data_IF_607505140028
#
_entry.id   IF_607505140028
#
_cell.length_a   1.000
_cell.length_b   1.000
_cell.length_c   1.000
_cell.angle_alpha   90.00
_cell.angle_beta   90.00
_cell.angle_gamma   90.00
#
_symmetry.space_group_name_H-M   'P 1'
#
loop_
_entity.id
_entity.type
_entity.pdbx_description
1 polymer ?
#
# COMPACT_ATOMS: atom_id res chain seq x y z
N UNK A 1 26.80 -9.83 36.92
CA UNK A 1 24.77 -10.94 36.62
C UNK A 1 24.29 -9.86 36.61
N UNK A 2 23.35 -9.42 35.32
CA UNK A 2 22.36 -8.68 34.72
C UNK A 2 21.21 -9.27 35.25
N UNK A 3 21.19 -10.49 35.69
CA UNK A 3 20.01 -11.39 35.94
C UNK A 3 20.10 -11.49 37.49
N UNK A 4 20.63 -11.23 38.29
CA UNK A 4 20.57 -11.53 40.08
C UNK A 4 20.62 -10.03 41.14
N UNK A 5 19.52 -10.22 41.68
CA UNK A 5 19.56 -9.17 42.44
C UNK A 5 20.67 -8.86 43.59
N UNK A 6 20.54 -8.45 44.97
CA UNK A 6 21.01 -8.38 45.83
C UNK A 6 20.39 -9.18 46.96
N UNK A 7 21.12 -9.49 47.79
CA UNK A 7 20.39 -10.64 48.88
C UNK A 7 19.26 -8.93 49.76
N UNK A 8 18.32 -9.25 50.44
CA UNK A 8 17.94 -8.75 51.45
C UNK A 8 17.89 -10.40 52.62
N UNK A 9 18.44 -10.25 53.73
CA UNK A 9 18.09 -11.00 54.83
C UNK A 9 16.39 -10.49 55.67
N UNK A 10 16.16 -11.82 55.81
CA UNK A 10 14.90 -12.30 56.31
C UNK A 10 15.49 -13.55 57.09
N UNK A 11 14.87 -12.91 59.06
CA UNK A 11 14.64 -13.76 60.10
C UNK A 11 15.65 -14.62 60.06
N UNK A 12 16.50 -15.14 60.83
CA UNK A 12 17.81 -16.00 61.36
C UNK A 12 17.75 -17.24 60.89
N UNK A 13 17.48 -17.80 59.46
CA UNK A 13 17.85 -19.07 58.89
C UNK A 13 18.07 -18.13 58.22
N UNK A 14 19.93 -18.66 57.41
CA UNK A 14 20.36 -18.33 56.14
C UNK A 14 19.69 -19.07 55.29
N UNK A 15 18.40 -18.32 54.57
CA UNK A 15 18.43 -18.74 53.28
C UNK A 15 18.98 -17.77 52.49
N UNK A 16 20.04 -18.22 51.59
CA UNK A 16 20.80 -17.49 50.36
C UNK A 16 19.68 -17.70 49.33
N UNK A 17 18.56 -17.31 49.09
CA UNK A 17 17.65 -17.37 48.06
C UNK A 17 17.99 -16.30 46.77
N UNK A 18 18.77 -17.08 46.00
CA UNK A 18 19.64 -15.97 44.99
C UNK A 18 18.58 -15.44 43.86
N UNK A 19 17.79 -14.55 44.28
CA UNK A 19 17.06 -13.83 44.06
C UNK A 19 17.21 -13.17 41.88
N UNK A 20 16.19 -13.87 41.58
CA UNK A 20 16.03 -13.43 40.19
C UNK A 20 15.88 -11.98 40.08
N UNK A 21 16.34 -10.80 39.26
CA UNK A 21 16.01 -9.50 38.94
C UNK A 21 14.44 -9.46 38.48
N UNK A 22 13.24 -8.77 38.86
CA UNK A 22 11.84 -8.39 38.06
C UNK A 22 11.76 -9.07 36.46
N UNK A 23 11.00 -9.57 36.06
CA UNK A 23 10.83 -10.29 35.16
C UNK A 23 11.85 -11.67 34.71
N UNK A 24 11.72 -12.35 35.71
CA UNK A 24 13.07 -13.61 35.39
C UNK A 24 12.78 -14.64 37.05
N UNK A 25 12.45 -15.82 36.81
CA UNK A 25 12.23 -16.77 37.66
C UNK A 25 13.50 -17.72 37.81
N UNK A 26 13.60 -18.23 39.14
CA UNK A 26 14.49 -19.18 39.36
C UNK A 26 13.87 -20.40 39.02
N UNK A 27 14.64 -21.19 37.63
CA UNK A 27 14.05 -22.68 37.46
C UNK A 27 14.76 -23.57 38.13
N UNK A 28 14.44 -25.00 37.79
CA UNK A 28 15.08 -26.26 38.56
C UNK A 28 16.85 -26.26 38.34
N UNK A 29 17.19 -25.95 37.91
CA UNK A 29 18.86 -25.69 37.15
C UNK A 29 19.72 -24.71 38.15
N UNK A 30 18.49 -23.95 38.86
CA UNK A 30 19.03 -22.72 39.60
C UNK A 30 20.10 -21.54 38.90
N UNK A 31 19.23 -21.64 37.47
CA UNK A 31 19.31 -20.63 36.61
C UNK A 31 18.11 -19.21 36.95
N UNK A 32 18.41 -18.19 36.38
CA UNK A 32 17.37 -17.14 36.48
C UNK A 32 16.97 -17.46 35.00
N UNK A 33 15.63 -17.65 34.13
CA UNK A 33 15.19 -17.76 33.51
C UNK A 33 14.38 -16.35 32.80
N UNK A 34 13.94 -16.09 31.77
CA UNK A 34 13.01 -14.64 31.66
C UNK A 34 11.59 -14.88 31.68
N UNK A 35 10.92 -14.60 32.45
CA UNK A 35 9.40 -14.71 32.21
C UNK A 35 8.89 -14.87 30.36
N UNK A 36 7.87 -15.99 29.92
CA UNK A 36 7.12 -15.13 28.73
C UNK A 36 6.34 -14.06 28.52
N UNK A 37 7.01 -13.61 27.54
CA UNK A 37 6.35 -11.98 27.46
C UNK A 37 4.90 -12.23 27.91
N UNK A 38 4.24 -10.91 28.26
CA UNK A 38 2.87 -11.32 29.11
C UNK A 38 2.18 -11.56 30.34
N UNK A 39 3.45 -12.52 30.74
CA UNK A 39 3.79 -12.90 31.91
C UNK A 39 4.73 -12.03 33.62
N UNK A 40 4.32 -12.13 34.95
CA UNK A 40 5.04 -11.67 35.42
C UNK A 40 5.23 -12.26 37.03
N UNK A 41 5.40 -11.93 38.20
CA UNK A 41 5.51 -12.49 39.48
C UNK A 41 6.85 -13.39 39.54
N UNK A 42 6.63 -13.85 40.60
CA UNK A 42 8.06 -14.55 40.98
C UNK A 42 8.03 -16.17 40.45
N UNK A 43 7.30 -16.76 39.63
CA UNK A 43 7.13 -17.72 39.18
C UNK A 43 6.76 -18.02 37.65
N UNK A 44 6.78 -16.36 36.96
CA UNK A 44 5.75 -15.63 35.67
C UNK A 44 4.56 -16.53 36.13
N UNK A 45 3.66 -16.81 36.83
CA UNK A 45 2.45 -17.16 36.86
C UNK A 45 1.22 -16.03 36.85
N UNK A 46 1.84 -15.10 36.97
CA UNK A 46 0.66 -14.09 37.15
C UNK A 46 0.70 -13.31 35.19
N UNK A 47 -0.32 -12.98 34.82
CA UNK A 47 -0.61 -12.78 33.70
C UNK A 47 -0.23 -10.65 33.89
N UNK A 48 0.55 -10.22 33.23
CA UNK A 48 0.18 -8.97 32.87
C UNK A 48 -1.05 -8.10 33.03
N UNK A 49 -1.06 -7.22 34.20
CA UNK A 49 -2.09 -6.40 34.89
C UNK A 49 -2.81 -5.53 33.42
N UNK A 50 -4.21 -5.72 32.92
CA UNK A 50 -5.01 -5.06 32.26
C UNK A 50 -4.30 -3.26 31.69
N UNK A 51 -4.01 -3.50 30.65
CA UNK A 51 -3.40 -2.00 29.83
C UNK A 51 -2.08 -2.23 30.11
N UNK A 52 -1.38 -3.48 30.64
CA UNK A 52 0.52 -3.55 30.45
C UNK A 52 0.86 -4.49 29.52
N UNK A 53 2.14 -4.40 29.09
CA UNK A 53 2.25 -5.85 27.91
C UNK A 53 3.91 -5.66 28.12
N UNK A 54 4.72 -7.18 27.42
CA UNK A 54 6.10 -7.00 27.28
C UNK A 54 6.54 -7.60 28.35
N UNK A 55 8.04 -7.24 28.06
CA UNK A 55 8.71 -7.81 29.72
C UNK A 55 8.45 -7.38 30.70
N UNK A 56 8.76 -8.11 31.75
CA UNK A 56 7.87 -7.36 33.18
C UNK A 56 6.96 -6.55 33.04
N UNK A 57 5.89 -6.74 32.25
CA UNK A 57 4.60 -5.90 32.18
C UNK A 57 5.16 -4.20 31.88
N UNK A 58 6.28 -4.02 31.47
CA UNK A 58 6.94 -2.68 32.13
C UNK A 58 6.07 -1.54 30.76
N UNK A 59 5.67 -2.34 29.44
CA UNK A 59 5.18 -1.11 28.88
C UNK A 59 3.41 -1.43 29.38
N UNK A 60 2.87 0.41 28.18
CA UNK A 60 1.58 0.61 28.60
C UNK A 60 0.97 0.19 26.99
N UNK A 61 -0.58 0.09 26.99
CA UNK A 61 -0.96 0.44 25.87
C UNK A 61 -1.37 1.33 25.67
N UNK A 62 -1.72 1.38 24.55
CA UNK A 62 -2.40 3.17 24.30
C UNK A 62 -4.10 2.94 24.06
N UNK A 63 -4.87 2.06 24.24
CA UNK A 63 -5.96 1.61 24.18
C UNK A 63 -6.76 1.73 25.16
N UNK A 64 -8.14 0.98 25.60
CA UNK A 64 -8.80 0.67 26.77
C UNK A 64 -8.15 -0.80 27.27
N UNK A 65 -7.81 -0.64 28.79
CA UNK A 65 -7.13 -1.95 29.10
C UNK A 65 -7.81 -3.12 29.20
N UNK A 66 -9.06 -3.85 28.47
CA UNK A 66 -9.37 -4.84 28.58
C UNK A 66 -9.45 -5.30 26.90
N UNK A 67 -9.06 -4.44 25.90
CA UNK A 67 -8.03 -4.85 25.14
C UNK A 67 -6.71 -4.76 24.53
N UNK A 68 -6.45 -4.77 25.62
CA UNK A 68 -4.66 -5.15 25.57
C UNK A 68 -4.31 -6.57 25.65
N UNK A 69 -3.94 -6.90 24.02
CA UNK A 69 -2.84 -7.84 24.18
C UNK A 69 -1.86 -7.84 25.83
N UNK A 70 -1.79 -8.86 26.59
CA UNK A 70 -0.41 -8.84 27.63
C UNK A 70 1.05 -8.88 26.81
N UNK A 71 0.86 -9.77 25.61
CA UNK A 71 1.79 -10.18 25.39
C UNK A 71 2.64 -9.25 24.77
N UNK A 72 2.11 -8.65 23.34
CA UNK A 72 2.55 -7.96 22.33
C UNK A 72 1.92 -6.89 22.30
N UNK A 73 1.04 -6.13 23.49
CA UNK A 73 0.46 -4.81 23.16
C UNK A 73 -0.12 -4.46 22.66
N UNK A 74 -0.67 -5.27 21.41
CA UNK A 74 -1.62 -5.00 20.08
C UNK A 74 -2.85 -4.73 20.56
N UNK A 75 -3.49 -4.04 20.34
CA UNK A 75 -5.11 -3.89 20.96
C UNK A 75 -6.01 -4.99 20.06
N UNK A 76 -7.35 -4.93 20.92
CA UNK A 76 -8.06 -6.07 20.13
C UNK A 76 -8.68 -5.37 19.16
N UNK A 77 -9.04 -3.97 19.11
CA UNK A 77 -9.75 -2.80 18.13
C UNK A 77 -8.63 -3.10 17.07
N UNK A 78 -7.80 -2.92 17.00
CA UNK A 78 -6.69 -3.16 16.26
C UNK A 78 -6.80 -4.63 15.12
N UNK A 79 -6.96 -5.43 15.76
CA UNK A 79 -7.24 -6.76 15.21
C UNK A 79 -8.46 -6.39 14.30
N UNK A 80 -9.84 -6.24 14.47
CA UNK A 80 -10.49 -5.78 13.72
C UNK A 80 -10.53 -4.94 12.11
N UNK A 81 -8.92 -3.95 12.36
CA UNK A 81 -8.57 -3.22 11.29
C UNK A 81 -7.74 -3.89 10.45
N UNK A 82 -6.47 -5.31 11.14
CA UNK A 82 -5.89 -5.51 10.43
C UNK A 82 -6.46 -6.55 10.04
N UNK A 83 -7.69 -7.18 9.55
CA UNK A 83 -8.11 -8.68 9.24
C UNK A 83 -8.73 -7.23 7.72
N UNK A 84 -8.85 -6.23 7.79
CA UNK A 84 -8.59 -5.38 6.59
C UNK A 84 -7.80 -5.67 5.53
N UNK A 85 -6.22 -5.42 6.23
CA UNK A 85 -5.40 -5.50 5.75
C UNK A 85 -4.77 -6.50 5.02
N UNK A 86 -5.18 -7.68 5.54
CA UNK A 86 -4.60 -8.85 5.23
C UNK A 86 -5.63 -9.66 3.63
N UNK A 87 -7.01 -8.73 3.71
CA UNK A 87 -7.85 -9.20 2.24
C UNK A 87 -6.97 -7.91 1.62
N UNK A 88 -6.03 -6.66 1.42
CA UNK A 88 -6.18 -5.75 0.95
C UNK A 88 -4.47 -6.02 -0.21
N UNK A 89 -4.02 -7.11 0.62
CA UNK A 89 -3.11 -7.81 -0.62
C UNK A 89 -3.53 -7.98 -1.63
N UNK A 90 -4.96 -8.03 -2.36
CA UNK A 90 -5.74 -8.35 -3.47
C UNK A 90 -6.14 -6.73 -3.99
N UNK A 91 -6.07 -5.48 -3.53
CA UNK A 91 -6.63 -4.12 -3.67
C UNK A 91 -5.91 -3.04 -4.27
N UNK A 92 -4.37 -3.37 -4.10
CA UNK A 92 -3.12 -2.34 -4.64
C UNK A 92 -2.90 -2.77 -5.87
N UNK A 93 -3.08 -3.89 -6.39
CA UNK A 93 -2.93 -4.42 -7.54
C UNK A 93 -3.99 -4.32 -8.50
N UNK A 94 -5.56 -3.96 -7.92
CA UNK A 94 -6.37 -4.19 -8.79
C UNK A 94 -6.62 -2.27 -9.06
N UNK A 95 -6.07 -1.30 -7.86
CA UNK A 95 -6.48 0.24 -8.09
C UNK A 95 -5.18 0.41 -9.19
N UNK A 96 -4.08 -0.19 -8.96
CA UNK A 96 -3.09 0.19 -9.97
C UNK A 96 -3.30 -0.38 -11.59
N UNK A 97 -3.96 -1.68 -11.43
CA UNK A 97 -4.24 -2.26 -12.72
C UNK A 97 -5.43 -1.37 -13.74
N UNK A 98 -6.28 -1.26 -13.07
CA UNK A 98 -7.34 -0.02 -13.69
C UNK A 98 -6.88 0.96 -14.22
N UNK A 99 -6.17 1.70 -13.43
CA UNK A 99 -5.56 3.19 -14.20
C UNK A 99 -4.36 2.67 -15.48
N UNK A 100 -3.38 2.14 -15.42
CA UNK A 100 -2.98 1.33 -16.03
C UNK A 100 -3.59 0.64 -17.46
N UNK A 101 -4.84 0.06 -17.76
CA UNK A 101 -5.84 -0.34 -18.52
C UNK A 101 -6.45 1.07 -19.19
N UNK A 102 -6.55 1.49 -18.32
CA UNK A 102 -7.37 3.13 -18.56
C UNK A 102 -6.56 3.91 -19.62
N UNK A 103 -5.32 4.47 -18.93
CA UNK A 103 -4.10 5.04 -19.78
C UNK A 103 -3.87 4.20 -21.02
N UNK A 104 -3.62 2.84 -20.98
CA UNK A 104 -3.88 2.44 -22.08
C UNK A 104 -4.99 2.08 -23.61
N UNK A 105 -5.79 2.32 -22.83
CA UNK A 105 -7.34 2.49 -23.91
C UNK A 105 -7.42 3.66 -24.64
N UNK A 106 -7.05 5.07 -23.48
CA UNK A 106 -7.32 5.97 -23.83
C UNK A 106 -5.94 6.74 -25.12
N UNK A 107 -4.51 5.80 -25.08
CA UNK A 107 -3.39 6.51 -25.76
C UNK A 107 -3.52 5.48 -27.38
N UNK A 108 -4.42 4.07 -27.09
CA UNK A 108 -4.89 3.53 -28.01
C UNK A 108 -6.19 4.50 -29.09
N UNK A 109 -7.21 4.99 -28.56
CA UNK A 109 -7.95 5.52 -29.47
C UNK A 109 -7.14 6.85 -29.70
N UNK A 110 -6.55 7.97 -29.08
CA UNK A 110 -5.66 8.27 -29.67
C UNK A 110 -4.71 8.42 -30.96
N UNK A 111 -3.88 7.46 -31.09
CA UNK A 111 -2.94 6.65 -31.82
C UNK A 111 -4.56 6.53 -33.21
N UNK A 112 -5.34 5.77 -32.79
CA UNK A 112 -6.33 5.36 -33.97
C UNK A 112 -6.56 6.80 -35.01
N UNK A 113 -7.47 8.15 -34.18
CA UNK A 113 -7.80 8.88 -34.08
C UNK A 113 -6.60 9.84 -34.90
N UNK A 114 -5.32 10.08 -34.35
CA UNK A 114 -4.06 10.50 -35.15
C UNK A 114 -4.03 9.77 -36.64
N UNK A 115 -4.27 8.65 -36.93
CA UNK A 115 -3.64 7.49 -38.16
C UNK A 115 -4.89 7.73 -39.03
N UNK A 116 -6.38 7.95 -38.69
CA UNK A 116 -7.20 8.17 -39.53
C UNK A 116 -7.69 9.80 -39.85
N UNK A 117 -7.21 10.57 -39.17
CA UNK A 117 -6.89 11.92 -39.42
C UNK A 117 -5.96 11.98 -40.63
N UNK A 118 -4.56 11.68 -40.40
CA UNK A 118 -3.47 11.48 -41.25
C UNK A 118 -4.12 10.85 -42.99
N UNK A 119 -4.37 9.58 -42.66
CA UNK A 119 -5.14 8.84 -43.66
C UNK A 119 -5.79 9.56 -44.82
N UNK A 120 -7.20 10.74 -43.67
CA UNK A 120 -8.07 11.52 -44.45
C UNK A 120 -7.60 12.55 -45.17
N UNK A 121 -6.48 13.23 -44.33
CA UNK A 121 -5.89 14.55 -44.85
C UNK A 121 -4.87 14.13 -46.39
N UNK A 122 -4.44 12.56 -46.00
CA UNK A 122 -3.42 12.08 -47.06
C UNK A 122 -4.55 12.16 -48.58
N UNK A 123 -5.72 11.51 -48.12
CA UNK A 123 -6.89 11.21 -49.19
C UNK A 123 -7.85 12.67 -49.61
N UNK A 124 -7.52 13.42 -48.82
CA UNK A 124 -8.02 14.72 -48.67
C UNK A 124 -7.37 15.67 -49.98
N UNK A 125 -5.73 15.73 -50.07
CA UNK A 125 -5.19 15.88 -50.45
C UNK A 125 -4.20 15.31 -51.61
N UNK A 126 -4.76 14.26 -51.59
CA UNK A 126 -4.71 13.20 -52.74
C UNK A 126 -5.99 13.27 -53.79
N UNK A 127 -7.02 13.64 -53.25
CA UNK A 127 -8.07 13.97 -53.95
C UNK A 127 -7.92 15.44 -54.95
N UNK A 128 -7.68 16.42 -53.90
CA UNK A 128 -7.67 18.14 -54.16
C UNK A 128 -6.65 17.50 -55.76
N UNK A 129 -5.51 17.04 -55.15
CA UNK A 129 -4.92 16.87 -56.94
C UNK A 129 -5.30 16.17 -58.10
N UNK A 130 -6.39 15.26 -57.57
CA UNK A 130 -7.21 14.42 -58.57
C UNK A 130 -8.25 15.19 -59.27
N UNK A 131 -8.74 16.17 -58.50
CA UNK A 131 -9.68 17.22 -59.18
C UNK A 131 -9.51 17.85 -59.42
N UNK A 132 -7.89 18.50 -59.49
CA UNK A 132 -7.20 19.66 -60.12
C UNK A 132 -6.82 19.09 -61.97
N UNK A 133 -6.52 17.46 -61.47
CA UNK A 133 -6.48 16.85 -63.05
C UNK A 133 -7.75 17.16 -64.06
N UNK A 134 -8.58 16.91 -63.11
CA UNK A 134 -10.23 16.49 -63.30
C UNK A 134 -10.25 18.30 -64.12
N UNK A 135 -10.53 19.37 -63.24
CA UNK A 135 -10.34 20.78 -64.12
C UNK A 135 -9.40 21.39 -65.04
N UNK A 136 -8.35 20.26 -65.09
CA UNK A 136 -7.51 20.40 -66.61
C UNK A 136 -7.59 19.73 -67.53
N UNK A 137 -9.05 19.59 -67.96
CA UNK A 137 -9.85 19.58 -69.08
C UNK A 137 -9.84 19.81 -70.39
N UNK A 138 -9.22 20.16 -71.49
CA UNK A 138 -9.34 21.41 -71.86
C UNK A 138 -10.71 21.70 -72.65
N UNK A 139 -11.84 20.93 -72.10
CA UNK A 139 -13.10 21.70 -72.33
C UNK A 139 -13.29 22.35 -70.89
N UNK A 140 -13.27 22.51 -69.59
CA UNK A 140 -14.15 23.64 -68.84
C UNK A 140 -12.51 25.08 -68.89
N UNK A 141 -11.69 24.73 -69.21
CA UNK A 141 -10.98 25.86 -69.50
C UNK A 141 -11.59 26.94 -70.76
N UNK A 142 -11.94 26.07 -71.47
CA UNK A 142 -12.50 27.14 -72.90
C UNK A 142 -14.01 27.43 -72.53
N UNK A 143 -14.80 26.92 -71.88
CA UNK A 143 -16.00 27.42 -70.87
C UNK A 143 -15.59 28.57 -70.49
N UNK A 144 -14.65 28.87 -69.59
CA UNK A 144 -14.28 29.98 -68.54
C UNK A 144 -13.93 31.53 -69.35
N UNK A 145 -13.13 30.90 -70.71
CA UNK A 145 -12.94 31.91 -71.70
C UNK A 145 -14.07 32.46 -72.51
N UNK A 146 -14.81 31.82 -73.05
CA UNK A 146 -15.97 31.53 -73.95
C UNK A 146 -16.73 32.31 -72.87
N UNK A 147 -17.20 32.18 -71.59
CA UNK A 147 -17.99 32.91 -70.85
C UNK A 147 -17.30 34.43 -69.88
N UNK A 148 -16.12 34.87 -70.44
CA UNK A 148 -15.41 36.29 -70.30
C UNK A 148 -15.92 36.93 -71.25
N UNK A 149 -15.77 36.49 -72.53
CA UNK A 149 -16.16 37.14 -73.83
C UNK A 149 -17.33 37.77 -73.90
N UNK A 150 -18.73 37.58 -73.22
CA UNK A 150 -19.83 37.65 -73.44
C UNK A 150 -20.20 38.64 -72.81
N UNK A 151 -19.94 38.68 -71.39
CA UNK A 151 -19.67 39.76 -69.98
C UNK A 151 -19.28 40.88 -70.56
N UNK A 152 -17.71 41.27 -71.56
CA UNK A 152 -17.58 42.64 -72.01
C UNK A 152 -17.98 43.37 -73.10
N UNK A 153 -19.32 42.91 -73.42
CA UNK A 153 -20.18 43.88 -74.59
C UNK A 153 -21.48 44.41 -73.68
#
# INVERSE_FOLDING_TARGET
NKYFSALRMKDEVREMIADCCPGYFLNNNGKCEECALGWTGHDCMDLCPQGWFGRNCSSRCFCWSEFCDPKSGKCLSDILLQRMSAGLLSVDNLRTTAFAIAFGAVMLFAALIFVISMFLAYHYHYRKSAKIEEFSSPQEQQRYKDGKRYAAV
#
